data_IF_612714914571
#
_entry.id   IF_612714914571
#
_cell.length_a   1.000
_cell.length_b   1.000
_cell.length_c   1.000
_cell.angle_alpha   90.00
_cell.angle_beta   90.00
_cell.angle_gamma   90.00
#
_symmetry.space_group_name_H-M   'P 1'
#
loop_
_entity.id
_entity.type
_entity.pdbx_description
1 polymer ?
#
# COMPACT_ATOMS: atom_id res chain seq x y z
N UNK A 1 -3.59 -7.22 -9.10
CA UNK A 1 -4.20 -7.68 -7.84
C UNK A 1 -4.99 -8.94 -8.00
N UNK A 2 -5.14 -9.50 -7.01
CA UNK A 2 -5.68 -10.91 -6.95
C UNK A 2 -7.11 -10.96 -6.96
N UNK A 3 -7.59 -11.39 -8.08
CA UNK A 3 -9.06 -11.05 -8.65
C UNK A 3 -9.88 -11.77 -7.84
N UNK A 4 -9.69 -13.37 -7.95
CA UNK A 4 -10.74 -14.05 -7.14
C UNK A 4 -9.35 -14.88 -6.40
N UNK A 5 -10.01 -15.72 -4.98
CA UNK A 5 -9.14 -16.82 -4.54
C UNK A 5 -8.60 -17.95 -5.39
N UNK A 6 -7.63 -18.30 -5.39
CA UNK A 6 -6.95 -19.43 -5.70
C UNK A 6 -7.70 -20.64 -5.41
N UNK A 7 -7.70 -21.78 -6.51
CA UNK A 7 -8.37 -22.92 -6.15
C UNK A 7 -7.36 -23.97 -5.17
N UNK A 8 -6.24 -23.98 -4.75
CA UNK A 8 -5.45 -24.14 -3.82
C UNK A 8 -5.21 -22.94 -2.72
N UNK A 9 -5.03 -22.54 -1.68
CA UNK A 9 -5.27 -22.02 -1.04
C UNK A 9 -3.76 -21.40 -0.95
N UNK A 10 -3.32 -19.89 -0.74
CA UNK A 10 -2.16 -19.03 -0.78
C UNK A 10 -1.37 -19.88 0.50
N UNK A 11 -0.50 -20.19 -0.33
CA UNK A 11 1.08 -20.62 0.46
C UNK A 11 1.23 -19.86 2.23
N UNK A 12 1.30 -20.79 3.17
CA UNK A 12 1.47 -20.23 4.31
C UNK A 12 1.76 -19.62 4.70
N UNK A 13 3.09 -19.38 4.41
CA UNK A 13 4.10 -17.88 4.19
C UNK A 13 3.67 -16.38 3.94
N UNK A 14 2.45 -16.63 2.98
CA UNK A 14 1.31 -15.30 3.12
C UNK A 14 0.10 -15.73 3.00
N UNK A 15 -0.58 -16.38 3.51
CA UNK A 15 -1.67 -16.41 3.80
C UNK A 15 -2.63 -15.77 4.54
N UNK A 16 -1.72 -15.07 5.69
CA UNK A 16 -2.22 -14.83 6.76
C UNK A 16 -1.97 -12.78 6.40
N UNK A 17 -1.63 -12.67 5.23
CA UNK A 17 -0.93 -11.14 4.57
C UNK A 17 -1.88 -11.03 3.60
N UNK A 18 -2.20 -12.13 2.50
CA UNK A 18 -2.33 -12.11 0.97
C UNK A 18 -4.41 -12.04 1.06
N UNK A 19 -4.38 -11.29 0.17
CA UNK A 19 -6.18 -11.43 0.23
C UNK A 19 -6.48 -11.35 -1.50
N UNK A 20 -7.92 -11.32 -1.66
CA UNK A 20 -8.32 -11.87 -2.76
C UNK A 20 -9.43 -10.49 -2.63
N UNK A 21 -10.08 -9.94 -4.12
CA UNK A 21 -11.24 -9.10 -4.17
C UNK A 21 -12.16 -9.51 -4.08
N UNK A 22 -12.39 -10.73 -4.97
CA UNK A 22 -13.52 -12.20 -5.00
C UNK A 22 -13.27 -12.96 -4.21
N UNK A 23 -14.95 -14.22 -4.00
CA UNK A 23 -14.59 -15.28 -3.38
C UNK A 23 -14.59 -16.29 -4.88
N UNK A 24 -14.14 -17.48 -4.65
CA UNK A 24 -13.98 -17.91 -5.20
C UNK A 24 -15.20 -18.60 -6.04
N UNK A 25 -16.36 -18.11 -5.85
CA UNK A 25 -17.53 -18.50 -6.61
C UNK A 25 -18.02 -17.37 -6.97
N UNK A 26 -18.41 -15.81 -6.24
CA UNK A 26 -18.87 -15.00 -7.11
C UNK A 26 -17.86 -13.88 -7.45
N UNK A 27 -18.39 -12.92 -8.81
CA UNK A 27 -17.27 -12.33 -9.10
C UNK A 27 -18.55 -11.04 -9.65
N UNK A 28 -18.47 -9.93 -9.03
CA UNK A 28 -19.50 -8.85 -9.96
C UNK A 28 -19.23 -8.49 -11.07
N UNK A 29 -17.69 -8.66 -11.38
CA UNK A 29 -17.27 -8.09 -12.58
C UNK A 29 -16.52 -8.82 -12.80
N UNK A 30 -16.27 -9.25 -14.44
CA UNK A 30 -15.19 -9.98 -15.38
C UNK A 30 -13.12 -8.98 -14.95
N UNK A 31 -12.49 -10.09 -14.91
CA UNK A 31 -11.38 -9.55 -14.96
C UNK A 31 -11.03 -8.58 -16.53
N UNK A 32 -11.74 -8.66 -17.19
CA UNK A 32 -11.74 -7.60 -18.75
C UNK A 32 -12.46 -6.27 -17.87
N UNK A 33 -13.60 -6.44 -17.47
CA UNK A 33 -14.24 -4.94 -16.97
C UNK A 33 -13.43 -4.43 -15.84
N UNK A 34 -12.68 -5.16 -15.03
CA UNK A 34 -11.89 -4.88 -13.75
C UNK A 34 -10.40 -3.88 -14.37
N UNK A 35 -10.11 -4.38 -15.75
CA UNK A 35 -9.32 -3.64 -16.29
C UNK A 35 -9.29 -2.32 -17.02
N UNK A 36 -10.62 -2.38 -17.82
CA UNK A 36 -11.00 -1.43 -18.29
C UNK A 36 -11.23 -0.03 -17.18
N UNK A 37 -11.87 -0.50 -16.20
CA UNK A 37 -12.52 0.48 -15.44
C UNK A 37 -11.22 1.28 -14.59
N UNK A 38 -10.06 0.22 -14.33
CA UNK A 38 -8.55 0.80 -13.82
C UNK A 38 -8.36 1.80 -15.05
N UNK A 39 -7.74 1.27 -16.60
CA UNK A 39 -7.77 2.42 -17.38
C UNK A 39 -8.42 3.38 -17.06
N UNK A 40 -10.23 3.83 -17.47
CA UNK A 40 -10.98 4.20 -17.51
C UNK A 40 -10.56 5.78 -16.21
N UNK A 41 -10.30 5.26 -14.80
CA UNK A 41 -10.11 5.78 -13.77
C UNK A 41 -8.37 6.58 -14.23
N UNK A 42 -7.76 5.92 -14.84
CA UNK A 42 -5.98 6.35 -14.80
C UNK A 42 -6.31 7.15 -15.80
N UNK A 43 -7.23 7.52 -16.99
CA UNK A 43 -7.30 8.39 -18.14
C UNK A 43 -7.80 9.85 -17.38
N UNK A 44 -8.78 9.86 -16.01
CA UNK A 44 -9.45 10.18 -15.83
C UNK A 44 -8.71 11.22 -14.69
N UNK A 45 -7.58 10.67 -14.28
CA UNK A 45 -6.23 11.79 -13.61
C UNK A 45 -5.04 11.83 -14.39
N UNK A 46 -4.97 11.28 -15.56
CA UNK A 46 -3.51 11.19 -16.07
C UNK A 46 -3.71 13.07 -16.66
N UNK A 47 -4.78 13.56 -17.20
CA UNK A 47 -3.99 15.21 -17.39
C UNK A 47 -3.53 15.87 -16.79
N UNK A 48 -3.95 16.08 -15.46
CA UNK A 48 -3.95 15.97 -14.33
C UNK A 48 -2.71 15.65 -13.36
N UNK A 49 -1.96 14.87 -14.00
CA UNK A 49 -1.19 14.10 -13.13
C UNK A 49 0.60 14.79 -12.75
N UNK A 50 0.95 16.09 -13.85
CA UNK A 50 1.78 17.23 -12.88
C UNK A 50 1.06 18.16 -11.90
N UNK A 51 -0.21 18.19 -11.71
CA UNK A 51 -0.39 18.91 -10.49
C UNK A 51 -0.54 18.18 -9.43
N UNK A 52 0.09 16.73 -9.67
CA UNK A 52 -0.04 16.02 -8.14
C UNK A 52 -1.04 15.96 -6.69
N UNK A 53 -2.65 16.53 -7.27
CA UNK A 53 -3.66 16.62 -6.87
C UNK A 53 -3.63 15.66 -6.30
N UNK A 54 -3.84 14.35 -6.55
CA UNK A 54 -4.31 12.86 -6.51
C UNK A 54 -2.83 12.60 -4.96
N UNK A 55 -2.47 13.56 -4.55
CA UNK A 55 -1.31 13.16 -3.28
C UNK A 55 -2.05 13.68 -2.14
N UNK A 56 -3.25 14.86 -2.40
CA UNK A 56 -3.96 14.70 -1.27
C UNK A 56 -4.92 13.14 -1.12
N UNK A 57 -5.25 12.88 -2.11
CA UNK A 57 -6.34 11.71 -1.77
C UNK A 57 -5.48 10.41 -1.13
N UNK A 58 -4.78 10.22 -1.87
CA UNK A 58 -3.35 9.29 -1.26
C UNK A 58 -2.74 9.67 0.24
N UNK A 59 -2.64 10.64 0.79
CA UNK A 59 -2.40 10.65 1.84
C UNK A 59 -3.49 10.75 2.67
N UNK A 60 -4.90 10.39 2.61
CA UNK A 60 -6.41 10.51 3.37
C UNK A 60 -6.38 8.67 3.34
N UNK A 61 -5.82 8.13 2.29
CA UNK A 61 -5.88 6.70 2.36
C UNK A 61 -4.94 5.97 2.97
N UNK A 62 -3.42 6.52 2.99
CA UNK A 62 -1.85 5.81 3.12
C UNK A 62 -2.65 5.07 4.47
N UNK A 63 -3.04 4.25 4.11
CA UNK A 63 -2.31 2.91 5.48
C UNK A 63 -1.37 3.13 6.44
N UNK A 64 -0.28 3.39 6.16
CA UNK A 64 0.58 3.27 6.33
C UNK A 64 1.06 4.13 7.48
N UNK A 65 0.61 5.79 7.39
CA UNK A 65 0.76 6.73 8.38
C UNK A 65 0.48 6.46 9.70
N UNK A 66 0.88 6.39 10.53
CA UNK A 66 1.15 6.46 12.01
C UNK A 66 1.56 5.30 12.51
N UNK A 67 1.91 4.19 11.65
CA UNK A 67 2.45 2.78 11.86
C UNK A 67 3.96 2.88 12.05
N UNK A 68 4.26 1.63 13.01
CA UNK A 68 5.77 1.36 12.70
C UNK A 68 6.14 0.67 11.88
N UNK A 69 7.38 1.03 11.06
CA UNK A 69 7.67 0.16 9.63
C UNK A 69 9.24 -0.22 9.78
N UNK A 70 9.33 -0.87 9.32
CA UNK A 70 10.87 -1.20 9.24
C UNK A 70 11.28 -1.45 7.49
N UNK A 71 12.41 -0.89 7.57
CA UNK A 71 13.33 -0.86 5.98
C UNK A 71 14.22 -1.17 6.29
N UNK A 72 15.12 -1.80 4.85
CA UNK A 72 16.48 -1.88 4.76
C UNK A 72 17.31 -0.87 4.64
N UNK A 73 18.38 -0.45 5.30
CA UNK A 73 19.36 0.34 5.12
C UNK A 73 20.98 -0.14 4.95
N UNK A 74 21.60 -0.84 3.71
CA UNK A 74 23.13 -1.51 4.01
C UNK A 74 22.61 -3.19 4.21
N UNK A 75 23.15 -3.36 5.16
CA UNK A 75 22.94 -4.55 6.29
C UNK A 75 22.27 -4.48 7.37
N UNK A 76 21.54 -3.59 7.62
CA UNK A 76 20.49 -3.63 8.81
C UNK A 76 19.19 -2.98 7.97
N UNK A 77 18.47 -3.72 9.36
CA UNK A 77 17.22 -3.21 9.33
C UNK A 77 16.98 -1.84 10.00
N UNK A 78 16.35 -0.87 9.75
CA UNK A 78 16.01 0.11 10.49
C UNK A 78 14.56 0.17 11.18
N UNK A 79 13.65 0.27 12.25
CA UNK A 79 12.70 0.54 12.95
C UNK A 79 12.47 2.77 13.13
N UNK A 80 11.27 2.55 12.21
CA UNK A 80 10.77 4.28 12.23
C UNK A 80 9.41 4.04 12.97
N UNK A 81 8.75 5.57 12.62
CA UNK A 81 7.44 5.59 12.43
C UNK A 81 7.15 6.69 11.31
N UNK A 82 6.01 5.51 10.42
CA UNK A 82 5.74 6.73 9.41
C UNK A 82 4.56 8.05 9.69
N UNK A 83 5.61 9.29 9.69
CA UNK A 83 4.74 10.09 10.08
C UNK A 83 3.99 11.23 9.00
N UNK A 84 4.60 10.94 7.55
CA UNK A 84 4.01 11.81 6.38
C UNK A 84 4.23 11.53 4.97
N UNK A 85 3.56 11.66 4.16
CA UNK A 85 3.66 11.73 2.93
C UNK A 85 3.96 13.14 2.16
N UNK A 86 4.99 13.77 2.20
CA UNK A 86 5.81 14.64 1.29
C UNK A 86 5.00 15.33 0.08
N UNK A 87 5.12 16.25 -0.38
CA UNK A 87 4.97 16.37 -1.70
C UNK A 87 5.50 15.90 -3.11
N UNK A 88 6.37 15.11 -2.70
CA UNK A 88 7.23 14.34 -4.18
C UNK A 88 6.94 12.70 -3.88
N UNK A 89 5.37 12.49 -2.97
CA UNK A 89 4.84 11.10 -2.21
C UNK A 89 6.07 10.29 -1.58
N UNK A 90 7.29 10.68 -1.57
CA UNK A 90 8.29 10.12 -0.28
C UNK A 90 7.34 9.78 0.88
N UNK A 91 7.48 8.69 1.56
CA UNK A 91 7.28 8.37 3.43
C UNK A 91 8.22 8.59 3.81
N UNK A 92 7.93 9.98 4.98
CA UNK A 92 8.84 10.79 5.68
C UNK A 92 8.29 9.94 6.86
N UNK A 93 9.43 9.77 7.44
CA UNK A 93 9.70 8.44 8.93
C UNK A 93 10.16 9.27 9.96
N UNK A 94 10.13 9.15 11.15
CA UNK A 94 10.28 9.59 12.01
C UNK A 94 11.73 8.36 12.73
N UNK A 95 12.94 8.76 13.34
CA UNK A 95 13.93 7.51 13.59
C UNK A 95 13.85 7.92 15.24
N UNK A 96 14.10 6.62 15.78
CA UNK A 96 14.24 6.72 17.29
C UNK A 96 15.71 7.55 18.21
N UNK A 97 16.23 7.97 17.24
CA UNK A 97 16.85 9.26 17.90
C UNK A 97 16.12 10.57 17.13
N UNK A 98 15.18 10.69 17.17
CA UNK A 98 14.64 12.32 16.65
C UNK A 98 14.88 12.79 15.48
N UNK A 99 15.24 12.28 14.34
CA UNK A 99 15.62 12.63 12.90
C UNK A 99 14.87 12.40 12.30
N UNK A 100 14.32 12.81 11.19
CA UNK A 100 13.39 12.44 10.47
C UNK A 100 14.26 12.20 8.88
N UNK A 101 13.50 11.15 8.28
CA UNK A 101 14.05 10.39 6.77
C UNK A 101 13.10 10.21 5.98
N UNK A 102 13.09 10.58 4.60
CA UNK A 102 12.14 10.12 3.77
C UNK A 102 12.66 9.53 2.60
N UNK A 103 11.80 8.29 2.69
CA UNK A 103 11.83 7.09 1.49
C UNK A 103 11.50 7.65 0.25
N UNK A 104 11.73 7.58 -0.50
CA UNK A 104 11.39 7.42 -1.97
C UNK A 104 11.54 6.77 -2.47
N UNK A 105 11.67 5.57 -2.18
CA UNK A 105 12.24 4.34 -3.43
C UNK A 105 12.53 3.04 -2.08
N UNK A 106 12.48 2.01 -2.68
CA UNK A 106 12.73 0.64 -1.66
C UNK A 106 11.41 0.04 -0.62
N UNK A 107 11.72 -0.88 0.12
CA UNK A 107 10.63 -1.48 0.60
C UNK A 107 10.43 -1.44 1.98
N UNK A 108 9.33 -1.35 2.37
CA UNK A 108 9.15 -1.05 3.97
C UNK A 108 8.31 -2.51 4.42
N UNK A 109 8.30 -2.64 5.59
CA UNK A 109 7.66 -3.56 6.14
C UNK A 109 6.26 -3.13 7.46
N UNK A 110 5.44 -3.75 7.50
CA UNK A 110 4.66 -3.25 8.18
C UNK A 110 4.20 -3.99 9.23
N UNK A 111 4.08 -4.17 10.59
CA UNK A 111 3.83 -5.18 11.76
C UNK A 111 2.40 -4.92 11.63
N UNK A 112 1.55 -5.40 10.98
CA UNK A 112 0.51 -5.15 11.01
C UNK A 112 -0.19 -6.09 12.22
N UNK A 113 -0.62 -4.99 13.15
CA UNK A 113 -1.25 -5.99 14.75
C UNK A 113 -2.97 -6.08 13.91
N UNK A 114 -3.00 -7.49 14.51
CA UNK A 114 -4.07 -7.99 14.26
C UNK A 114 -5.10 -7.10 14.72
N UNK A 115 -6.26 -6.46 13.80
CA UNK A 115 -7.44 -5.80 14.30
C UNK A 115 -8.45 -6.12 15.26
N UNK A 116 -8.65 -6.74 17.06
CA UNK A 116 -9.54 -6.98 17.11
C UNK A 116 -10.65 -6.52 16.19
N UNK A 117 -11.35 -7.94 15.87
CA UNK A 117 -12.96 -7.65 15.00
C UNK A 117 -13.47 -7.20 16.11
N UNK A 118 -14.47 -5.88 15.86
CA UNK A 118 -15.96 -5.70 16.12
C UNK A 118 -17.13 -6.51 15.79
#
# INVERSE_FOLDING_TARGET
MNFREPETDFPDEIQSIAGTLFDSKNAAVTRNQMAAEILNRFYVLYPELASRSYLDEYRKRCFVLGEQVTFPQGTETIEAKAIAIDDDGGLVVALPNGETKTLTYGEISIKIKKREGK
#
